data_IF_634170762702
#
_entry.id   IF_634170762702
#
_cell.length_a   1.000
_cell.length_b   1.000
_cell.length_c   1.000
_cell.angle_alpha   90.00
_cell.angle_beta   90.00
_cell.angle_gamma   90.00
#
_symmetry.space_group_name_H-M   'P 1'
#
loop_
_entity.id
_entity.type
_entity.pdbx_description
1 polymer ?
#
# COMPACT_ATOMS: atom_id res chain seq x y z
N UNK A 1 -24.24 -6.12 -4.19
CA UNK A 1 -22.89 -6.79 -3.78
C UNK A 1 -23.08 -7.06 -2.34
N UNK A 2 -22.90 -8.21 -2.12
CA UNK A 2 -22.97 -8.52 -0.51
C UNK A 2 -21.90 -7.86 0.53
N UNK A 3 -22.17 -7.55 1.25
CA UNK A 3 -21.54 -6.51 1.95
C UNK A 3 -20.26 -7.98 3.09
N UNK A 4 -19.32 -7.46 2.51
CA UNK A 4 -18.32 -8.47 3.21
C UNK A 4 -18.19 -8.35 4.98
N UNK A 5 -17.55 -9.62 5.62
CA UNK A 5 -18.00 -9.12 6.84
C UNK A 5 -17.05 -8.42 7.39
N UNK A 6 -15.48 -8.37 6.88
CA UNK A 6 -15.05 -6.99 7.40
C UNK A 6 -15.72 -5.24 6.74
N UNK A 7 -16.40 -5.28 6.19
CA UNK A 7 -17.43 -3.98 6.16
C UNK A 7 -18.47 -3.96 7.43
N UNK A 8 -19.03 -5.18 7.48
CA UNK A 8 -19.95 -4.86 8.85
C UNK A 8 -19.16 -5.23 9.93
N UNK A 9 -17.83 -5.14 10.17
CA UNK A 9 -17.46 -5.10 11.21
C UNK A 9 -16.03 -3.42 11.11
N UNK A 10 -16.27 -2.95 10.43
CA UNK A 10 -15.50 -1.69 10.03
C UNK A 10 -16.60 -0.68 10.36
N UNK A 11 -18.37 -1.54 10.14
CA UNK A 11 -19.35 -0.46 10.18
C UNK A 11 -19.16 0.16 11.94
N UNK A 12 -19.58 -1.12 12.59
CA UNK A 12 -19.76 -1.62 13.90
C UNK A 12 -18.87 -0.64 14.86
N UNK A 13 -17.05 -0.91 14.52
CA UNK A 13 -16.60 0.15 15.25
C UNK A 13 -16.38 1.41 14.90
N UNK A 14 -16.77 1.79 13.62
CA UNK A 14 -17.04 3.40 13.46
C UNK A 14 -17.73 3.77 14.28
N UNK A 15 -19.02 3.14 14.57
CA UNK A 15 -20.21 3.70 15.47
C UNK A 15 -20.42 3.80 16.30
N UNK A 16 -19.19 2.59 17.16
CA UNK A 16 -18.53 3.08 18.82
C UNK A 16 -18.05 4.39 18.51
N UNK A 17 -16.67 4.48 17.82
CA UNK A 17 -16.15 5.28 17.62
C UNK A 17 -16.60 6.66 17.30
N UNK A 18 -17.14 6.89 16.62
CA UNK A 18 -18.25 7.97 16.22
C UNK A 18 -19.21 8.71 17.88
N UNK A 19 -19.74 7.50 18.83
CA UNK A 19 -20.29 7.97 20.18
C UNK A 19 -18.98 8.23 21.00
N UNK A 20 -17.91 7.75 20.80
CA UNK A 20 -17.05 7.82 21.78
C UNK A 20 -16.10 9.54 21.76
N UNK A 21 -15.64 9.44 20.22
CA UNK A 21 -14.94 10.78 19.54
C UNK A 21 -14.19 10.58 20.57
N UNK A 22 -13.17 9.74 21.62
CA UNK A 22 -11.96 10.51 21.88
C UNK A 22 -10.75 10.91 21.06
N UNK A 23 -10.95 10.00 20.20
CA UNK A 23 -9.60 10.22 18.94
C UNK A 23 -9.95 11.05 18.18
N UNK A 24 -10.55 11.76 17.94
CA UNK A 24 -11.19 12.82 17.34
C UNK A 24 -10.02 13.86 17.03
N UNK A 25 -9.08 14.51 17.51
CA UNK A 25 -8.12 15.14 17.54
C UNK A 25 -6.38 14.40 17.16
N UNK A 26 -6.41 12.76 16.70
CA UNK A 26 -5.23 12.24 16.65
C UNK A 26 -4.91 11.76 15.11
N UNK A 27 -5.58 12.00 14.24
CA UNK A 27 -5.66 11.75 12.82
C UNK A 27 -6.79 12.16 11.67
N UNK A 28 -6.59 12.43 10.76
CA UNK A 28 -7.59 12.73 9.65
C UNK A 28 -9.14 11.74 9.68
N UNK A 29 -9.09 10.77 10.08
CA UNK A 29 -10.00 9.49 10.09
C UNK A 29 -11.23 9.83 10.86
N UNK A 30 -10.88 10.78 11.97
CA UNK A 30 -11.74 10.94 12.96
C UNK A 30 -13.19 12.08 12.77
N UNK A 31 -11.88 13.34 12.15
CA UNK A 31 -12.85 14.36 11.55
C UNK A 31 -13.68 13.86 10.38
N UNK A 32 -13.21 13.24 9.58
CA UNK A 32 -14.08 12.79 8.37
C UNK A 32 -14.92 11.53 9.06
N UNK A 33 -15.04 11.11 9.87
CA UNK A 33 -15.79 10.09 10.29
C UNK A 33 -17.11 10.66 10.91
N UNK A 34 -16.30 11.84 11.98
CA UNK A 34 -17.81 12.88 13.02
C UNK A 34 -18.35 13.45 11.63
N UNK A 35 -17.80 13.48 10.19
CA UNK A 35 -19.05 14.32 9.40
C UNK A 35 -20.32 13.42 8.86
N UNK A 36 -20.00 12.10 9.37
CA UNK A 36 -21.07 11.38 8.97
C UNK A 36 -21.74 10.43 9.77
N UNK A 37 -23.01 10.20 9.71
CA UNK A 37 -24.24 9.82 10.28
C UNK A 37 -24.46 8.56 10.05
N UNK A 38 -23.94 7.51 9.15
CA UNK A 38 -24.20 6.50 8.50
C UNK A 38 -22.74 6.19 8.35
N UNK A 39 -22.79 5.06 7.99
CA UNK A 39 -21.55 4.56 7.17
C UNK A 39 -21.62 3.67 6.57
N UNK A 40 -22.00 4.05 5.11
CA UNK A 40 -22.06 3.49 3.76
C UNK A 40 -20.41 2.39 3.29
N UNK A 41 -20.92 0.97 2.91
CA UNK A 41 -19.73 0.69 2.41
C UNK A 41 -18.32 1.64 1.20
N UNK A 42 -18.74 2.29 1.08
CA UNK A 42 -17.94 3.94 0.25
C UNK A 42 -17.35 4.13 1.54
N UNK A 43 -18.02 4.99 1.70
CA UNK A 43 -17.78 5.63 3.45
C UNK A 43 -16.29 4.92 4.25
N UNK A 44 -16.79 3.89 4.35
CA UNK A 44 -15.62 2.64 5.05
C UNK A 44 -14.63 2.56 4.05
N UNK A 45 -14.44 2.42 2.79
CA UNK A 45 -13.59 2.00 2.36
C UNK A 45 -13.09 3.69 2.29
N UNK A 46 -13.39 4.65 2.35
CA UNK A 46 -12.97 6.12 2.12
C UNK A 46 -11.88 6.20 3.29
N UNK A 47 -12.51 6.04 4.52
CA UNK A 47 -11.84 6.04 6.02
C UNK A 47 -10.94 5.26 6.15
N UNK A 48 -10.97 4.04 5.34
CA UNK A 48 -9.86 2.83 5.59
C UNK A 48 -8.41 3.40 4.24
N UNK A 49 -8.75 4.24 3.70
CA UNK A 49 -7.96 4.97 2.62
C UNK A 49 -6.67 6.20 3.53
N UNK A 50 -8.02 6.83 4.25
CA UNK A 50 -7.16 7.80 5.20
C UNK A 50 -6.32 7.34 6.23
N UNK A 51 -6.65 5.88 6.59
CA UNK A 51 -5.72 5.55 7.48
C UNK A 51 -4.32 4.98 7.00
N UNK A 52 -3.27 5.67 8.10
CA UNK A 52 -1.86 5.36 7.67
C UNK A 52 -1.32 4.42 8.54
N UNK A 53 -2.15 3.42 9.66
CA UNK A 53 -1.84 2.53 10.43
C UNK A 53 -0.74 2.62 11.53
N UNK A 54 -1.01 4.07 11.71
CA UNK A 54 -0.14 4.34 13.13
C UNK A 54 -0.30 3.80 14.39
N UNK A 55 -1.16 3.24 14.70
CA UNK A 55 -1.52 2.64 15.70
C UNK A 55 -2.12 3.59 17.18
N UNK A 56 -2.15 4.66 16.72
CA UNK A 56 -1.71 5.90 17.85
C UNK A 56 -3.54 5.84 18.72
N UNK A 57 -4.04 5.79 17.49
CA UNK A 57 -5.76 5.56 18.11
C UNK A 57 -6.12 4.25 18.92
N UNK A 58 -5.32 3.19 18.62
CA UNK A 58 -5.54 1.64 19.44
C UNK A 58 -4.59 1.77 20.68
N UNK A 59 -3.42 2.13 20.85
CA UNK A 59 -3.06 2.22 22.11
C UNK A 59 -3.58 2.89 22.89
N UNK A 60 -4.45 4.38 22.93
CA UNK A 60 -5.19 5.11 23.20
C UNK A 60 -6.84 4.75 23.48
N UNK A 61 -6.72 3.57 22.82
CA UNK A 61 -8.54 3.36 23.15
C UNK A 61 -8.96 2.78 24.30
N UNK A 62 -9.84 3.04 24.87
CA UNK A 62 -10.42 2.29 26.46
C UNK A 62 -11.24 1.17 26.03
N UNK A 63 -11.35 0.88 24.78
CA UNK A 63 -12.28 -0.03 23.77
C UNK A 63 -11.61 -1.47 23.33
N UNK A 64 -10.32 -1.30 23.37
CA UNK A 64 -9.31 -2.32 22.48
C UNK A 64 -9.29 -3.20 23.20
N UNK A 65 -8.78 -4.62 23.29
CA UNK A 65 -8.78 -5.63 23.79
C UNK A 65 -8.33 -5.23 24.81
N UNK A 66 -8.35 -6.02 26.26
CA UNK A 66 -9.10 -6.86 26.54
C UNK A 66 -10.90 -6.45 26.70
N UNK A 67 -11.19 -5.50 25.97
CA UNK A 67 -12.52 -4.53 26.57
C UNK A 67 -13.46 -5.51 25.76
N UNK A 68 -14.42 -6.01 25.86
CA UNK A 68 -15.88 -6.96 25.11
C UNK A 68 -16.12 -5.85 23.97
N UNK A 69 -16.00 -4.68 23.69
CA UNK A 69 -15.58 -4.08 22.54
C UNK A 69 -14.95 -4.39 21.37
N UNK A 70 -13.69 -4.98 21.85
CA UNK A 70 -12.49 -5.62 20.85
C UNK A 70 -12.26 -4.30 19.91
N UNK A 71 -11.67 -3.02 19.99
CA UNK A 71 -11.70 -2.22 18.63
C UNK A 71 -10.76 -1.92 18.47
N UNK A 72 -10.31 -2.46 17.36
CA UNK A 72 -8.73 -2.46 16.32
C UNK A 72 -8.86 -1.40 15.13
N UNK A 73 -9.72 -0.26 15.04
CA UNK A 73 -9.64 0.33 13.92
C UNK A 73 -8.14 -0.03 12.48
N UNK A 74 -7.09 0.10 13.67
CA UNK A 74 -5.81 -0.10 12.64
C UNK A 74 -5.81 -1.31 11.32
N UNK A 75 -6.19 -2.51 12.03
CA UNK A 75 -6.67 -3.92 11.80
C UNK A 75 -7.35 -4.21 10.74
N UNK A 76 -8.38 -3.97 11.21
CA UNK A 76 -9.97 -3.70 10.29
C UNK A 76 -9.93 -3.08 9.24
N UNK A 77 -9.07 -1.75 9.46
CA UNK A 77 -8.86 -0.95 8.16
C UNK A 77 -7.81 -1.36 7.28
N UNK A 78 -6.97 -1.71 7.90
CA UNK A 78 -5.63 -2.49 6.80
C UNK A 78 -6.41 -3.33 6.33
N UNK A 79 -7.15 -4.79 6.31
CA UNK A 79 -8.15 -5.38 5.69
C UNK A 79 -8.80 -4.96 4.86
N UNK A 80 -9.65 -4.28 5.10
CA UNK A 80 -10.61 -3.41 4.87
C UNK A 80 -9.58 -2.60 2.90
N UNK A 81 -8.70 -1.86 3.47
CA UNK A 81 -7.87 -1.18 2.08
C UNK A 81 -7.27 -2.66 1.64
N UNK A 82 -6.99 -3.73 1.97
CA UNK A 82 -6.48 -4.71 1.11
C UNK A 82 -7.52 -5.24 -0.05
N UNK A 83 -8.91 -5.31 0.59
CA UNK A 83 -10.12 -6.09 0.30
C UNK A 83 -10.14 -4.43 -1.17
N UNK A 84 -10.31 -3.66 -0.80
CA UNK A 84 -10.54 -2.72 -1.79
C UNK A 84 -9.68 -2.16 -2.86
N UNK A 85 -8.03 -2.69 -2.84
CA UNK A 85 -7.34 -2.62 -3.31
C UNK A 85 -7.29 -3.97 -4.37
N UNK A 86 -7.79 -5.18 -3.75
CA UNK A 86 -8.34 -6.24 -4.90
C UNK A 86 -9.27 -5.56 -5.94
N UNK A 87 -10.18 -5.08 -5.37
CA UNK A 87 -11.83 -4.81 -6.04
C UNK A 87 -11.25 -3.70 -7.40
N UNK A 88 -10.86 -2.47 -6.81
CA UNK A 88 -10.30 -1.47 -7.77
C UNK A 88 -8.89 -1.70 -8.81
N UNK A 89 -7.87 -2.92 -8.89
CA UNK A 89 -7.23 -2.84 -9.70
C UNK A 89 -7.46 -3.09 -10.71
N UNK A 90 -6.70 -1.91 -11.82
CA UNK A 90 -6.51 -2.26 -13.06
C UNK A 90 -5.22 -2.41 -13.23
N UNK A 91 -5.12 -2.82 -14.50
CA UNK A 91 -5.98 -4.21 -15.12
C UNK A 91 -6.13 -5.55 -14.07
N UNK A 92 -7.36 -6.25 -14.90
CA UNK A 92 -7.98 -6.91 -14.00
C UNK A 92 -7.02 -8.48 -13.79
N UNK A 93 -6.66 -8.56 -12.60
CA UNK A 93 -5.61 -9.13 -12.01
C UNK A 93 -4.61 -8.80 -11.64
N UNK A 94 -4.40 -8.13 -11.30
CA UNK A 94 -3.22 -7.23 -10.57
C UNK A 94 -3.57 -7.17 -8.82
N UNK A 95 -5.15 -7.34 -8.71
CA UNK A 95 -5.15 -7.53 -7.34
C UNK A 95 -4.80 -9.12 -6.65
N UNK A 96 -4.44 -10.02 -7.70
CA UNK A 96 -4.25 -11.46 -7.60
C UNK A 96 -2.48 -11.10 -7.04
N UNK A 97 -1.92 -10.42 -7.52
CA UNK A 97 -0.72 -9.93 -7.54
C UNK A 97 -0.60 -9.47 -5.85
N UNK A 98 -1.02 -8.26 -5.99
CA UNK A 98 -1.19 -7.59 -4.62
C UNK A 98 -1.48 -8.66 -3.71
N UNK A 99 -2.15 -9.53 -3.53
CA UNK A 99 -2.37 -10.12 -2.65
C UNK A 99 -0.84 -11.39 -2.22
N UNK A 100 -0.29 -12.36 -3.21
CA UNK A 100 0.99 -12.13 -3.35
C UNK A 100 1.88 -11.85 -3.19
N UNK A 101 1.73 -10.08 -2.92
CA UNK A 101 2.83 -9.79 -2.60
C UNK A 101 4.74 -9.64 -1.96
N UNK A 102 4.41 -10.69 -1.44
CA UNK A 102 5.60 -10.97 -0.84
C UNK A 102 6.47 -12.00 -1.85
N UNK A 103 5.60 -12.87 -2.33
CA UNK A 103 6.42 -13.32 -3.53
C UNK A 103 6.98 -12.43 -4.89
N UNK A 104 5.63 -11.74 -5.36
CA UNK A 104 5.77 -10.89 -5.90
C UNK A 104 7.38 -10.26 -5.90
N UNK A 105 7.40 -9.53 -4.60
CA UNK A 105 8.54 -8.31 -4.35
C UNK A 105 9.56 -9.40 -4.39
N UNK A 106 9.85 -10.65 -3.44
CA UNK A 106 11.03 -11.03 -4.19
C UNK A 106 11.16 -11.75 -5.46
N UNK A 107 10.39 -12.02 -6.26
CA UNK A 107 10.55 -12.07 -7.82
C UNK A 107 11.01 -11.06 -8.32
N UNK A 108 10.56 -10.02 -8.13
CA UNK A 108 10.70 -8.77 -9.23
C UNK A 108 12.63 -8.40 -8.39
N UNK A 109 12.59 -8.32 -7.10
CA UNK A 109 13.84 -7.78 -6.41
C UNK A 109 15.18 -8.72 -7.08
N UNK A 110 14.73 -10.18 -7.11
CA UNK A 110 15.76 -10.96 -7.82
C UNK A 110 16.15 -11.13 -8.97
N UNK A 111 14.55 -10.64 -10.07
CA UNK A 111 14.60 -11.22 -11.74
C UNK A 111 15.26 -9.58 -12.18
N UNK A 112 15.01 -8.27 -11.69
CA UNK A 112 14.92 -7.39 -12.10
C UNK A 112 16.92 -6.57 -12.13
N UNK A 113 17.34 -7.00 -11.24
CA UNK A 113 18.68 -6.38 -11.36
C UNK A 113 19.31 -8.14 -11.95
N UNK A 114 18.93 -9.20 -12.25
CA UNK A 114 19.95 -10.27 -13.25
C UNK A 114 19.17 -9.55 -14.81
N UNK A 115 18.18 -9.18 -15.16
CA UNK A 115 17.87 -8.94 -16.42
C UNK A 115 18.70 -7.69 -16.55
N UNK A 116 18.88 -6.53 -16.02
CA UNK A 116 19.27 -5.52 -16.23
C UNK A 116 20.80 -5.69 -16.48
N UNK A 117 21.36 -6.61 -15.76
CA UNK A 117 22.37 -6.78 -16.01
C UNK A 117 22.91 -7.95 -17.67
N UNK A 118 22.20 -8.88 -17.61
CA UNK A 118 22.46 -9.43 -18.93
C UNK A 118 21.69 -8.14 -19.85
N UNK A 119 20.62 -7.69 -19.69
CA UNK A 119 20.52 -6.65 -20.86
C UNK A 119 21.44 -5.72 -21.07
N UNK A 120 22.60 -4.93 -20.09
CA UNK A 120 23.79 -4.45 -20.26
C UNK A 120 24.77 -5.14 -20.93
N UNK A 121 25.04 -6.74 -20.73
CA UNK A 121 26.24 -6.96 -21.19
C UNK A 121 26.14 -7.29 -22.79
N UNK A 122 24.64 -7.37 -23.01
CA UNK A 122 24.15 -7.60 -24.29
C UNK A 122 24.41 -6.11 -25.01
N UNK A 123 23.68 -5.12 -24.52
CA UNK A 123 23.47 -3.76 -25.50
C UNK A 123 25.03 -3.00 -25.14
N UNK A 124 25.77 -2.97 -24.21
CA UNK A 124 27.02 -2.20 -23.95
C UNK A 124 28.14 -2.78 -24.75
N UNK A 125 29.27 -2.17 -25.39
CA UNK A 125 30.36 -2.51 -25.81
C UNK A 125 31.41 -3.09 -24.98
N UNK A 126 31.63 -4.37 -25.46
CA UNK A 126 32.53 -5.33 -24.17
C UNK A 126 33.60 -4.36 -23.84
N UNK A 127 34.52 -3.34 -24.55
CA UNK A 127 35.16 -2.88 -24.44
C UNK A 127 35.17 -1.79 -22.92
N UNK A 128 33.93 -1.01 -23.12
CA UNK A 128 33.26 -0.45 -22.39
C UNK A 128 33.00 -0.89 -21.03
N UNK A 129 32.65 -2.22 -20.86
CA UNK A 129 32.27 -3.51 -19.74
C UNK A 129 33.31 -3.53 -18.83
N UNK A 130 34.59 -3.70 -19.35
CA UNK A 130 35.79 -4.32 -18.71
C UNK A 130 37.23 -3.03 -18.78
N UNK A 131 36.78 -1.59 -19.14
CA UNK A 131 37.40 -1.06 -18.71
C UNK A 131 36.70 0.15 -17.67
N UNK A 132 38.13 0.80 -16.46
CA UNK A 132 37.27 1.72 -15.59
C UNK A 132 36.82 3.36 -16.29
N UNK A 133 36.06 3.10 -16.24
CA UNK A 133 35.25 4.85 -16.52
C UNK A 133 35.16 5.80 -15.48
N UNK A 134 35.77 6.80 -15.98
CA UNK A 134 35.96 8.03 -15.26
C UNK A 134 35.39 9.35 -15.42
N UNK A 135 34.78 9.85 -15.06
CA UNK A 135 34.19 11.47 -15.39
C UNK A 135 33.02 11.57 -15.12
N UNK A 136 32.29 12.93 -15.53
CA UNK A 136 31.53 13.12 -15.76
C UNK A 136 30.64 12.26 -16.84
N UNK A 137 29.41 11.64 -16.37
CA UNK A 137 28.85 10.72 -17.58
C UNK A 137 29.36 9.67 -17.82
N UNK A 138 30.13 9.06 -16.84
CA UNK A 138 30.79 7.48 -17.25
C UNK A 138 29.70 6.42 -17.33
N UNK A 139 28.97 6.61 -16.26
CA UNK A 139 27.63 5.97 -16.07
C UNK A 139 26.76 5.49 -17.53
N UNK A 140 26.85 6.83 -18.53
CA UNK A 140 26.36 6.60 -19.48
C UNK A 140 27.08 5.99 -20.98
N UNK A 141 28.08 5.57 -20.08
CA UNK A 141 28.87 4.84 -20.99
C UNK A 141 28.83 3.08 -21.33
N UNK A 142 28.32 3.04 -20.07
CA UNK A 142 28.35 2.00 -19.93
C UNK A 142 26.57 1.44 -20.24
N UNK A 143 25.56 2.20 -19.77
CA UNK A 143 24.23 2.22 -20.14
C UNK A 143 23.85 3.56 -20.68
N UNK A 144 23.34 2.67 -22.27
CA UNK A 144 22.57 3.92 -22.93
C UNK A 144 21.61 4.68 -22.51
N UNK A 145 21.71 5.83 -22.87
CA UNK A 145 20.62 6.56 -22.28
C UNK A 145 19.05 6.77 -22.57
N UNK A 146 19.14 6.17 -23.84
CA UNK A 146 17.55 5.81 -24.44
C UNK A 146 17.09 4.82 -23.39
N UNK A 147 18.10 3.95 -23.41
CA UNK A 147 17.47 2.35 -22.22
C UNK A 147 16.81 3.12 -21.35
N UNK A 148 17.63 4.04 -20.10
CA UNK A 148 16.83 4.32 -19.41
C UNK A 148 15.08 5.27 -19.53
N UNK A 149 15.23 5.68 -20.66
CA UNK A 149 14.52 6.68 -20.52
C UNK A 149 13.26 5.56 -20.98
N UNK A 150 13.35 4.68 -21.93
CA UNK A 150 12.34 3.76 -22.07
C UNK A 150 11.97 2.65 -20.99
N UNK A 151 13.00 2.96 -19.83
CA UNK A 151 12.41 1.62 -18.46
C UNK A 151 11.63 2.91 -17.84
N UNK A 152 12.35 4.13 -17.68
CA UNK A 152 11.39 5.48 -16.54
C UNK A 152 10.17 5.94 -17.15
N UNK A 153 10.41 5.78 -18.64
CA UNK A 153 8.78 5.99 -19.25
C UNK A 153 7.20 5.52 -18.89
#
# INVERSE_FOLDING_TARGET
MSETDTVVEARRQMEICNACRYCEGYCAVFPAMAMRREFTGADLTHLANLCHGCKGCYHACQYAPPHAFGINIPETFATLRAESYAEYAWPAGMGALFERNGTLVTAVAVLAPVLALLLTMALADPAALYTAQSGVGAFFRVVPYWLIIALAG
#
